data_IF_851578978958
#
_entry.id   IF_851578978958
#
_cell.length_a   1.000
_cell.length_b   1.000
_cell.length_c   1.000
_cell.angle_alpha   90.00
_cell.angle_beta   90.00
_cell.angle_gamma   90.00
#
_symmetry.space_group_name_H-M   'P 1'
#
loop_
_entity.id
_entity.type
_entity.pdbx_description
1 polymer ?
#
# COMPACT_ATOMS: atom_id res chain seq x y z
N UNK A 1 -7.23 4.29 -38.61
CA UNK A 1 -7.44 5.17 -36.88
C UNK A 1 -8.16 6.20 -37.38
N UNK A 2 -8.72 6.55 -36.63
CA UNK A 2 -9.73 7.72 -36.15
C UNK A 2 -9.03 8.94 -35.76
N UNK A 3 -8.57 9.90 -36.96
CA UNK A 3 -7.79 11.19 -36.26
C UNK A 3 -8.34 11.95 -35.15
N UNK A 4 -9.45 11.67 -35.02
CA UNK A 4 -10.29 12.42 -33.35
C UNK A 4 -10.13 11.76 -32.22
N UNK A 5 -8.92 10.37 -32.33
CA UNK A 5 -8.60 9.63 -30.82
C UNK A 5 -8.05 10.57 -30.28
N UNK A 6 -7.93 10.73 -28.53
CA UNK A 6 -7.28 11.59 -27.74
C UNK A 6 -5.77 10.80 -27.51
N UNK A 7 -4.86 11.33 -27.65
CA UNK A 7 -3.56 10.49 -27.04
C UNK A 7 -3.15 10.55 -25.45
N UNK A 8 -3.24 9.55 -24.60
CA UNK A 8 -2.56 9.23 -23.82
C UNK A 8 -0.81 9.67 -23.72
N UNK A 9 -0.36 10.62 -23.02
CA UNK A 9 1.13 10.09 -23.11
C UNK A 9 1.08 10.05 -21.30
N UNK A 10 2.24 8.91 -21.22
CA UNK A 10 2.78 8.80 -19.40
C UNK A 10 3.78 9.64 -19.63
N UNK A 11 3.78 10.41 -18.90
CA UNK A 11 4.76 10.67 -18.20
C UNK A 11 5.79 10.50 -17.13
N UNK A 12 6.95 10.38 -16.63
CA UNK A 12 7.39 9.61 -15.47
C UNK A 12 7.17 10.60 -14.66
N UNK A 13 6.27 11.60 -14.43
CA UNK A 13 5.84 12.13 -13.25
C UNK A 13 4.18 12.33 -13.56
N UNK A 14 3.76 11.66 -13.08
CA UNK A 14 1.78 11.89 -12.40
C UNK A 14 1.26 11.80 -14.13
N UNK A 15 0.54 11.63 -14.17
CA UNK A 15 -0.55 11.20 -15.18
C UNK A 15 -0.46 12.92 -15.85
N UNK A 16 -1.08 13.71 -16.74
CA UNK A 16 -1.04 14.81 -17.59
C UNK A 16 -2.05 14.62 -18.25
N UNK A 17 -3.55 15.55 -17.91
CA UNK A 17 -4.52 15.60 -19.06
C UNK A 17 -3.82 16.80 -19.75
N UNK A 18 -3.46 16.30 -20.93
CA UNK A 18 -3.88 17.73 -21.87
C UNK A 18 -5.24 18.40 -21.96
N UNK A 19 -4.93 20.18 -21.86
CA UNK A 19 -5.75 20.70 -21.93
C UNK A 19 -6.83 20.78 -23.29
N UNK A 20 -6.35 20.55 -24.68
CA UNK A 20 -6.52 20.02 -25.72
C UNK A 20 -6.02 19.37 -26.54
N UNK A 21 -6.64 18.59 -27.48
CA UNK A 21 -6.71 17.34 -28.82
C UNK A 21 -5.44 18.17 -29.44
N UNK A 22 -3.73 17.44 -29.24
CA UNK A 22 -2.79 17.56 -30.32
C UNK A 22 -3.01 17.31 -31.80
N UNK A 23 -3.45 17.76 -32.71
CA UNK A 23 -3.89 17.92 -34.13
C UNK A 23 -2.03 16.67 -34.82
N UNK A 24 -2.26 15.59 -34.80
CA UNK A 24 -0.99 14.31 -35.63
C UNK A 24 -0.23 15.20 -36.55
N UNK A 25 -0.91 16.13 -37.50
CA UNK A 25 -0.03 17.03 -38.47
C UNK A 25 1.10 17.53 -37.81
N UNK A 26 0.82 18.31 -36.51
CA UNK A 26 1.53 19.38 -36.16
C UNK A 26 2.96 18.52 -35.66
N UNK A 27 2.59 17.09 -35.22
CA UNK A 27 3.68 16.29 -34.66
C UNK A 27 4.78 15.61 -35.51
N UNK A 28 3.97 15.64 -37.00
CA UNK A 28 5.17 15.23 -38.14
C UNK A 28 5.55 16.45 -38.57
N UNK A 29 5.00 17.29 -38.66
CA UNK A 29 5.72 18.60 -39.19
C UNK A 29 7.28 19.65 -38.23
N UNK A 30 7.15 18.77 -36.94
CA UNK A 30 8.19 18.98 -36.01
C UNK A 30 7.81 20.39 -35.43
N UNK A 31 6.34 21.02 -35.57
CA UNK A 31 6.43 22.37 -35.22
C UNK A 31 6.23 22.04 -33.71
N UNK A 32 6.92 23.67 -32.95
CA UNK A 32 6.96 23.52 -31.61
C UNK A 32 5.91 23.73 -30.86
N UNK A 33 5.38 22.69 -30.21
CA UNK A 33 3.87 22.60 -29.47
C UNK A 33 4.19 23.06 -27.88
N UNK A 34 3.14 23.87 -27.38
CA UNK A 34 3.02 24.57 -26.06
C UNK A 34 1.77 23.61 -24.85
N UNK A 35 2.39 23.03 -24.33
CA UNK A 35 1.25 22.14 -23.35
C UNK A 35 1.06 23.02 -22.46
N UNK A 36 -0.40 23.10 -22.05
CA UNK A 36 -0.73 23.43 -20.79
C UNK A 36 -1.51 22.42 -19.67
N UNK A 37 -1.16 22.30 -18.98
CA UNK A 37 -1.21 21.26 -17.60
C UNK A 37 -2.48 21.71 -17.27
N UNK A 38 -3.54 20.65 -16.67
CA UNK A 38 -4.54 20.85 -15.82
C UNK A 38 -4.07 21.40 -14.35
N UNK A 39 -5.16 21.87 -13.44
CA UNK A 39 -4.76 21.73 -12.29
C UNK A 39 -4.02 20.81 -11.62
N UNK A 40 -2.87 20.85 -11.19
CA UNK A 40 -1.96 20.61 -10.04
C UNK A 40 -2.77 20.00 -8.73
N UNK A 41 -2.58 18.83 -8.74
CA UNK A 41 -2.65 18.06 -7.43
C UNK A 41 -2.13 18.08 -6.56
N UNK A 42 -1.69 18.64 -5.61
CA UNK A 42 -0.76 19.02 -4.79
C UNK A 42 -0.21 17.55 -4.59
N UNK A 43 1.09 17.58 -4.72
CA UNK A 43 1.80 16.63 -4.86
C UNK A 43 3.06 16.17 -3.57
N UNK A 44 2.75 16.73 -2.35
CA UNK A 44 3.29 17.01 -1.51
C UNK A 44 3.01 15.57 -0.93
N UNK A 45 3.75 14.84 -0.59
CA UNK A 45 3.46 13.95 0.60
C UNK A 45 2.78 12.29 0.37
N UNK A 46 3.18 11.76 -0.10
CA UNK A 46 4.58 10.22 0.00
C UNK A 46 4.69 9.69 -0.97
N UNK A 47 5.67 10.40 -2.00
CA UNK A 47 5.85 9.17 -3.10
C UNK A 47 7.49 8.84 -3.32
N UNK A 48 7.99 8.81 -1.57
CA UNK A 48 9.65 8.37 -0.99
C UNK A 48 9.32 6.50 -1.78
N UNK A 49 10.09 6.30 -3.19
CA UNK A 49 10.63 5.22 -2.99
C UNK A 49 10.66 3.84 -2.49
N UNK A 50 9.46 3.24 -2.77
CA UNK A 50 9.24 1.63 -2.38
C UNK A 50 9.50 1.29 -4.09
N UNK A 51 10.09 1.50 -5.06
CA UNK A 51 10.37 0.96 -6.00
C UNK A 51 10.51 -0.96 -5.64
N UNK A 52 9.59 -1.77 -6.22
CA UNK A 52 9.84 -3.24 -6.07
C UNK A 52 9.98 -3.54 -4.77
N UNK A 53 8.41 -3.48 -3.51
CA UNK A 53 8.33 -4.21 -2.99
C UNK A 53 6.60 -4.36 -2.43
N UNK A 54 5.93 -3.28 -2.62
CA UNK A 54 4.52 -3.30 -2.13
C UNK A 54 3.65 -4.44 -2.43
N UNK A 55 4.00 -5.26 -3.94
CA UNK A 55 3.19 -6.91 -3.12
C UNK A 55 3.15 -7.37 -2.26
N UNK A 56 4.16 -6.92 -1.72
CA UNK A 56 4.18 -8.12 -0.15
C UNK A 56 4.18 -7.54 1.73
N UNK A 57 4.59 -6.57 1.51
CA UNK A 57 4.51 -5.41 2.67
C UNK A 57 2.74 -5.26 2.56
N UNK A 58 2.29 -4.89 1.53
CA UNK A 58 0.50 -4.33 2.07
C UNK A 58 -0.34 -5.36 2.30
N UNK A 59 -0.04 -6.69 1.87
CA UNK A 59 -0.85 -8.11 1.83
C UNK A 59 -0.90 -8.87 3.11
N UNK A 60 -0.03 -8.41 3.89
CA UNK A 60 0.10 -9.41 5.43
C UNK A 60 0.40 -8.26 6.51
N UNK A 61 0.24 -7.03 6.65
CA UNK A 61 0.08 -6.25 7.34
C UNK A 61 -0.32 -6.70 8.61
N UNK A 62 -1.47 -7.59 8.55
CA UNK A 62 -2.53 -8.26 9.55
C UNK A 62 -1.87 -8.73 10.63
N UNK A 63 -0.75 -8.86 10.61
CA UNK A 63 0.15 -9.64 11.80
C UNK A 63 0.84 -8.89 12.66
N UNK A 64 0.82 -7.74 12.90
CA UNK A 64 1.62 -7.04 13.70
C UNK A 64 2.85 -7.14 13.92
N UNK A 65 3.93 -7.32 13.05
CA UNK A 65 5.01 -7.74 12.48
C UNK A 65 5.64 -6.67 12.54
N UNK A 66 6.28 -5.73 13.68
CA UNK A 66 7.81 -4.77 13.58
C UNK A 66 8.56 -5.20 12.26
N UNK A 67 8.66 -4.61 11.51
CA UNK A 67 9.59 -4.32 9.85
C UNK A 67 10.93 -3.72 10.04
N UNK A 68 10.83 -3.08 10.92
CA UNK A 68 12.20 -1.86 11.33
C UNK A 68 13.25 -2.92 12.33
N UNK A 69 13.33 -3.68 12.32
CA UNK A 69 14.61 -4.46 13.83
C UNK A 69 15.63 -4.92 12.82
N UNK A 70 16.71 -3.67 13.49
CA UNK A 70 18.03 -3.92 13.50
C UNK A 70 18.77 -5.34 14.25
N UNK A 71 19.47 -5.96 13.06
CA UNK A 71 19.41 -7.88 13.93
C UNK A 71 20.67 -7.28 14.02
N UNK A 72 21.76 -6.52 13.37
CA UNK A 72 23.10 -6.14 14.25
C UNK A 72 23.12 -6.11 15.65
N UNK A 73 21.94 -5.48 16.19
CA UNK A 73 21.77 -5.07 17.36
C UNK A 73 22.38 -6.68 18.75
N UNK A 74 21.86 -8.10 17.87
CA UNK A 74 21.42 -9.35 18.25
C UNK A 74 23.08 -9.61 18.42
N UNK A 75 24.08 -10.12 19.12
CA UNK A 75 25.01 -10.96 19.68
C UNK A 75 24.90 -12.48 18.86
N UNK A 76 25.71 -12.95 17.99
CA UNK A 76 25.97 -14.49 17.80
C UNK A 76 26.30 -15.22 19.19
N UNK A 77 25.57 -16.32 18.98
CA UNK A 77 25.84 -16.84 20.19
C UNK A 77 26.30 -18.67 19.18
N UNK A 78 27.36 -18.94 19.98
CA UNK A 78 28.47 -19.76 19.03
C UNK A 78 28.60 -21.15 20.33
N UNK A 79 28.59 -20.80 21.28
CA UNK A 79 28.43 -21.12 22.47
C UNK A 79 27.12 -22.13 23.42
N UNK A 80 27.66 -22.62 24.31
CA UNK A 80 27.01 -23.47 24.95
C UNK A 80 25.07 -24.60 24.06
N UNK A 81 25.52 -24.70 23.47
CA UNK A 81 24.78 -25.47 22.30
C UNK A 81 23.92 -26.41 23.01
N UNK A 82 24.10 -26.98 24.42
CA UNK A 82 23.43 -27.88 24.83
C UNK A 82 22.29 -27.06 25.72
N UNK A 83 22.66 -25.70 26.26
CA UNK A 83 21.84 -24.95 26.68
C UNK A 83 20.07 -25.57 26.09
N UNK A 84 19.22 -25.70 27.35
CA UNK A 84 17.80 -25.68 26.65
C UNK A 84 17.35 -24.62 25.98
N UNK A 85 17.58 -23.49 25.75
CA UNK A 85 16.95 -22.91 24.45
C UNK A 85 17.15 -22.70 23.40
N UNK A 86 17.99 -24.09 23.29
CA UNK A 86 18.83 -24.17 21.92
C UNK A 86 18.05 -25.49 21.59
N UNK A 87 16.65 -25.11 21.01
CA UNK A 87 15.85 -26.21 20.08
C UNK A 87 16.40 -26.85 19.03
N UNK A 88 16.14 -28.53 19.16
CA UNK A 88 16.85 -29.39 17.60
C UNK A 88 15.52 -28.85 16.64
N UNK A 89 16.32 -28.20 15.42
CA UNK A 89 15.46 -28.30 14.23
C UNK A 89 14.72 -29.68 13.97
N UNK A 90 13.56 -29.95 13.01
CA UNK A 90 13.17 -31.40 13.17
C UNK A 90 13.87 -31.06 11.34
N UNK A 91 14.75 -32.11 11.83
CA UNK A 91 15.58 -32.27 10.60
C UNK A 91 16.25 -34.48 11.09
N UNK A 92 16.97 -34.61 9.78
CA UNK A 92 17.01 -36.40 10.16
C UNK A 92 18.40 -36.70 10.88
N UNK A 93 19.01 -35.57 11.62
CA UNK A 93 20.42 -35.48 11.99
C UNK A 93 20.80 -34.68 13.39
N UNK A 94 19.76 -33.80 13.83
CA UNK A 94 19.58 -32.92 15.18
C UNK A 94 20.48 -31.88 15.26
N UNK A 95 21.68 -31.62 14.09
CA UNK A 95 22.85 -31.52 14.12
C UNK A 95 22.23 -29.36 13.87
N UNK A 96 21.40 -29.42 13.27
CA UNK A 96 21.38 -27.69 12.92
C UNK A 96 20.12 -27.48 14.11
N UNK A 97 20.75 -26.22 15.45
CA UNK A 97 20.11 -25.85 16.46
C UNK A 97 19.87 -24.63 15.81
N UNK A 98 18.44 -24.33 17.00
CA UNK A 98 17.41 -22.89 16.40
C UNK A 98 17.51 -22.41 18.05
N UNK A 99 17.58 -21.12 17.97
CA UNK A 99 17.44 -20.97 19.60
C UNK A 99 16.31 -19.40 19.19
N UNK A 100 15.31 -18.96 19.82
CA UNK A 100 14.53 -18.28 19.38
C UNK A 100 14.47 -16.71 20.11
N UNK A 101 14.59 -15.57 19.72
CA UNK A 101 14.91 -14.12 20.43
C UNK A 101 14.04 -13.21 20.63
N UNK A 102 12.84 -13.61 19.93
CA UNK A 102 11.44 -13.19 19.71
C UNK A 102 10.53 -14.02 19.07
N UNK A 103 9.50 -14.81 19.83
CA UNK A 103 8.57 -15.51 19.96
C UNK A 103 8.00 -14.71 18.31
N UNK A 104 7.49 -15.56 17.48
CA UNK A 104 6.44 -15.15 16.30
C UNK A 104 5.12 -15.31 16.76
N UNK A 105 4.25 -15.28 15.29
CA UNK A 105 3.07 -16.13 15.59
C UNK A 105 2.39 -17.15 14.81
N UNK A 106 1.76 -17.42 13.52
CA UNK A 106 1.45 -18.19 12.95
C UNK A 106 3.07 -19.04 12.19
N UNK A 107 3.14 -20.71 12.29
CA UNK A 107 3.70 -21.19 11.70
C UNK A 107 3.63 -21.39 10.22
N UNK A 108 5.07 -21.38 9.68
CA UNK A 108 4.98 -21.72 8.12
C UNK A 108 4.45 -23.04 7.83
N UNK A 109 3.87 -23.04 6.31
CA UNK A 109 3.22 -24.43 5.89
C UNK A 109 4.76 -24.91 5.63
N UNK A 110 5.06 -26.35 5.37
CA UNK A 110 6.35 -26.78 4.65
C UNK A 110 6.43 -26.33 3.27
N UNK A 111 5.69 -25.87 2.31
CA UNK A 111 5.76 -25.65 0.68
C UNK A 111 5.45 -24.17 0.78
N UNK A 112 6.37 -23.44 1.49
CA UNK A 112 6.07 -21.77 0.87
C UNK A 112 7.18 -20.80 0.48
N UNK A 113 7.11 -20.06 -0.05
CA UNK A 113 7.98 -19.13 -0.46
C UNK A 113 7.90 -18.39 0.86
N UNK A 114 9.40 -17.96 1.55
CA UNK A 114 9.31 -17.28 3.02
C UNK A 114 10.18 -16.18 2.58
N UNK A 115 9.11 -14.88 2.63
CA UNK A 115 10.91 -13.13 2.88
C UNK A 115 11.26 -13.49 4.48
N UNK A 116 12.31 -13.32 4.18
CA UNK A 116 13.16 -12.52 5.77
C UNK A 116 14.71 -12.13 5.60
N UNK A 117 14.76 -11.31 6.32
CA UNK A 117 15.91 -10.51 6.92
C UNK A 117 16.80 -10.93 7.78
N UNK A 118 18.52 -11.39 7.60
CA UNK A 118 19.38 -12.39 8.34
C UNK A 118 20.64 -11.31 8.19
N UNK A 119 21.23 -11.80 9.01
CA UNK A 119 22.77 -11.58 9.85
C UNK A 119 23.55 -12.71 9.76
N UNK A 120 24.53 -13.05 8.99
CA UNK A 120 25.36 -14.02 9.19
C UNK A 120 26.86 -13.85 10.09
N UNK A 121 26.65 -14.56 10.30
CA UNK A 121 28.54 -14.74 11.41
C UNK A 121 29.34 -15.71 11.55
N UNK A 122 30.43 -15.48 11.11
CA UNK A 122 31.11 -17.39 11.38
C UNK A 122 31.65 -17.11 12.76
N UNK A 123 32.02 -18.72 12.94
CA UNK A 123 32.78 -18.26 14.49
C UNK A 123 34.52 -18.45 14.45
N UNK A 124 34.19 -16.95 15.40
CA UNK A 124 35.95 -16.21 15.29
C UNK A 124 35.76 -15.16 14.57
N UNK A 125 34.81 -14.67 14.43
CA UNK A 125 34.84 -13.25 13.59
C UNK A 125 33.60 -12.38 14.07
N UNK A 126 34.15 -11.33 14.05
CA UNK A 126 33.24 -10.28 14.85
C UNK A 126 32.54 -9.56 13.86
N UNK A 127 33.00 -9.18 12.52
CA UNK A 127 31.82 -8.91 11.53
C UNK A 127 31.01 -9.97 11.09
N UNK A 128 30.48 -9.37 10.43
CA UNK A 128 29.01 -10.75 9.79
C UNK A 128 29.74 -10.64 8.44
N UNK A 129 29.62 -11.89 7.57
CA UNK A 129 30.11 -12.09 6.46
C UNK A 129 29.04 -12.27 5.22
N UNK A 130 27.81 -12.22 5.60
CA UNK A 130 26.86 -11.87 4.81
C UNK A 130 25.45 -11.35 5.50
N UNK A 131 24.71 -10.12 5.05
CA UNK A 131 23.54 -9.60 5.43
C UNK A 131 22.68 -9.21 4.21
N UNK A 132 21.48 -9.62 4.96
CA UNK A 132 20.20 -8.98 3.65
C UNK A 132 19.43 -8.22 4.68
N UNK A 133 19.64 -6.88 4.00
CA UNK A 133 18.90 -5.35 4.75
C UNK A 133 18.04 -5.56 5.12
N UNK A 134 17.51 -4.53 5.54
CA UNK A 134 16.35 -4.80 6.22
C UNK A 134 14.94 -3.70 5.71
N UNK A 135 15.30 -3.20 4.64
CA UNK A 135 14.86 -2.87 3.24
C UNK A 135 14.51 -3.92 1.75
N UNK A 136 15.25 -4.68 1.91
CA UNK A 136 15.01 -5.52 0.72
C UNK A 136 15.01 -7.10 1.34
N UNK A 137 14.26 -7.88 2.10
CA UNK A 137 14.29 -9.02 2.11
C UNK A 137 14.83 -10.02 0.98
N UNK A 138 15.50 -11.31 1.80
CA UNK A 138 15.98 -11.87 0.96
C UNK A 138 14.92 -13.10 0.97
N UNK A 139 14.25 -13.39 -0.39
CA UNK A 139 13.49 -14.50 -0.58
C UNK A 139 13.54 -15.62 -1.26
N UNK A 140 12.88 -16.79 -0.36
CA UNK A 140 13.69 -17.94 -0.50
C UNK A 140 12.53 -18.99 -0.51
N UNK A 141 12.64 -20.33 -1.45
CA UNK A 141 11.49 -21.36 -1.26
C UNK A 141 12.23 -22.37 -0.25
N UNK A 142 11.32 -22.79 0.76
CA UNK A 142 11.62 -23.84 1.66
C UNK A 142 11.78 -25.14 1.12
N UNK A 143 11.56 -25.08 0.03
CA UNK A 143 12.57 -26.76 -0.72
C UNK A 143 13.49 -26.67 -1.60
N UNK A 144 14.42 -25.81 -1.56
CA UNK A 144 15.73 -26.41 -1.86
C UNK A 144 16.76 -24.69 -2.13
N UNK A 145 16.11 -23.47 -2.34
CA UNK A 145 17.02 -22.65 -2.68
C UNK A 145 17.50 -21.79 -2.03
N UNK A 146 17.91 -22.58 -0.24
CA UNK A 146 18.96 -21.30 0.11
C UNK A 146 19.83 -22.73 0.97
N UNK A 147 21.05 -22.06 1.45
CA UNK A 147 21.64 -23.22 2.44
C UNK A 147 21.28 -24.47 3.57
N UNK A 148 21.31 -25.78 2.83
CA UNK A 148 20.65 -26.48 3.61
C UNK A 148 20.53 -26.05 5.40
N UNK A 149 21.29 -25.67 6.35
CA UNK A 149 21.00 -25.76 7.30
C UNK A 149 19.56 -24.44 8.12
N UNK A 150 20.07 -23.10 6.91
CA UNK A 150 19.30 -21.86 7.15
C UNK A 150 17.78 -22.56 6.49
N UNK A 151 17.39 -23.40 5.99
CA UNK A 151 16.89 -23.71 4.89
C UNK A 151 15.31 -24.79 6.15
N UNK A 152 16.48 -25.24 6.91
CA UNK A 152 15.88 -26.45 8.04
C UNK A 152 15.37 -25.20 9.60
N UNK A 153 16.30 -24.33 9.84
CA UNK A 153 15.92 -23.45 10.39
C UNK A 153 14.71 -22.57 10.40
N UNK A 154 14.30 -21.93 9.07
CA UNK A 154 13.79 -21.41 8.62
C UNK A 154 12.28 -21.75 8.54
N UNK A 155 12.22 -23.38 8.14
CA UNK A 155 10.99 -24.17 8.49
C UNK A 155 10.34 -24.60 9.68
N UNK A 156 11.05 -24.37 10.93
CA UNK A 156 10.79 -24.20 11.89
C UNK A 156 10.15 -22.90 12.56
N UNK A 157 10.50 -21.89 11.73
CA UNK A 157 10.18 -20.48 12.18
C UNK A 157 8.82 -20.38 12.45
N UNK A 158 8.04 -19.17 13.06
CA UNK A 158 6.93 -18.50 13.29
C UNK A 158 7.17 -17.16 12.50
N UNK A 159 5.97 -16.82 11.53
CA UNK A 159 6.20 -15.49 11.07
C UNK A 159 5.99 -14.39 12.04
N UNK A 160 7.04 -13.80 12.15
CA UNK A 160 7.32 -12.50 12.98
C UNK A 160 8.55 -12.91 14.01
N UNK A 161 9.08 -14.19 14.20
CA UNK A 161 9.72 -14.92 14.68
C UNK A 161 11.41 -13.78 14.32
N UNK A 162 11.87 -14.03 15.11
CA UNK A 162 13.26 -14.04 15.58
C UNK A 162 14.31 -14.80 16.01
N UNK A 163 14.95 -15.53 15.16
CA UNK A 163 15.81 -16.53 16.17
C UNK A 163 16.93 -16.87 15.58
N UNK A 164 18.38 -16.92 16.07
CA UNK A 164 20.05 -17.57 15.67
C UNK A 164 19.50 -19.10 15.71
N UNK A 165 20.01 -19.05 14.41
CA UNK A 165 19.94 -20.26 13.46
C UNK A 165 21.69 -21.10 13.82
N UNK A 166 21.93 -22.00 14.20
CA UNK A 166 23.49 -22.63 14.52
C UNK A 166 23.72 -23.28 13.11
N UNK A 167 23.99 -23.41 12.44
CA UNK A 167 24.52 -24.00 11.23
C UNK A 167 26.22 -24.89 10.91
N UNK A 168 26.48 -25.74 10.63
CA UNK A 168 28.06 -26.36 11.01
C UNK A 168 28.38 -26.66 9.53
N UNK A 169 29.33 -26.89 9.07
CA UNK A 169 29.76 -27.28 8.26
C UNK A 169 28.95 -27.94 6.75
N UNK A 170 28.69 -29.03 7.99
CA UNK A 170 27.91 -30.30 6.58
C UNK A 170 26.69 -29.59 6.50
N UNK A 171 25.95 -28.20 6.74
CA UNK A 171 24.98 -27.44 6.32
C UNK A 171 24.76 -26.79 5.71
N UNK A 172 26.77 -26.23 5.91
CA UNK A 172 27.10 -24.81 5.35
C UNK A 172 27.87 -24.72 4.37
N UNK A 173 29.26 -24.08 4.31
CA UNK A 173 29.99 -24.17 3.28
C UNK A 173 30.63 -25.43 2.99
N UNK A 174 30.52 -26.19 3.84
CA UNK A 174 31.65 -27.65 4.14
C UNK A 174 32.99 -27.41 4.64
N UNK A 175 33.82 -28.44 4.76
CA UNK A 175 35.52 -28.55 4.78
C UNK A 175 35.89 -27.18 3.83
N UNK A 176 35.44 -27.03 2.63
CA UNK A 176 36.08 -26.63 1.60
C UNK A 176 35.90 -24.98 1.56
N UNK A 177 34.70 -24.65 2.72
CA UNK A 177 34.35 -23.24 2.40
C UNK A 177 34.13 -22.71 1.30
N UNK A 178 34.32 -21.57 1.20
CA UNK A 178 33.70 -20.52 -0.04
C UNK A 178 35.05 -19.64 -0.17
N UNK A 179 36.27 -20.18 -1.16
CA UNK A 179 37.18 -19.96 -1.41
C UNK A 179 37.37 -17.85 -1.26
N UNK A 180 38.37 -17.42 -0.46
CA UNK A 180 38.54 -15.29 -0.37
C UNK A 180 37.39 -15.20 0.00
N UNK A 181 36.51 -15.89 0.70
CA UNK A 181 35.47 -15.33 1.00
C UNK A 181 35.24 -16.09 2.88
N UNK A 182 34.76 -17.36 2.66
CA UNK A 182 34.56 -17.74 3.87
C UNK A 182 35.66 -19.34 4.08
N UNK A 183 36.28 -19.19 5.26
CA UNK A 183 37.01 -20.48 5.31
C UNK A 183 36.25 -21.86 5.67
N UNK A 184 37.06 -22.92 5.16
CA UNK A 184 36.50 -24.47 5.70
C UNK A 184 36.00 -24.72 6.68
N UNK A 185 35.15 -25.51 6.93
CA UNK A 185 35.44 -26.27 8.34
C UNK A 185 34.52 -25.26 9.30
N UNK A 186 34.34 -24.02 9.06
CA UNK A 186 33.62 -22.74 10.34
C UNK A 186 32.23 -23.20 10.49
N UNK A 187 31.84 -22.52 11.47
CA UNK A 187 30.89 -22.95 12.00
C UNK A 187 29.85 -21.59 11.61
N UNK A 188 28.50 -21.60 11.80
CA UNK A 188 27.87 -20.38 11.17
C UNK A 188 26.74 -19.92 12.19
N UNK A 189 26.25 -18.70 12.84
CA UNK A 189 24.95 -18.71 13.34
C UNK A 189 24.24 -17.53 12.32
N UNK A 190 23.09 -18.01 11.93
CA UNK A 190 22.23 -16.94 10.89
C UNK A 190 21.25 -16.55 12.11
N UNK A 191 20.84 -14.71 12.37
CA UNK A 191 20.15 -14.05 12.95
C UNK A 191 19.01 -14.28 11.86
N UNK A 192 17.80 -14.42 12.14
CA UNK A 192 17.12 -14.57 10.84
C UNK A 192 15.98 -13.60 11.65
N UNK A 193 15.08 -12.80 11.40
CA UNK A 193 13.92 -12.48 10.81
C UNK A 193 12.89 -12.33 10.19
N UNK A 194 11.68 -13.77 10.49
CA UNK A 194 11.26 -14.05 9.81
C UNK A 194 9.83 -13.16 9.19
N UNK A 195 9.92 -12.41 8.03
CA UNK A 195 9.00 -11.26 7.76
C UNK A 195 7.47 -11.98 7.44
N UNK A 196 7.17 -12.79 6.16
CA UNK A 196 6.25 -13.19 5.33
C UNK A 196 6.55 -14.40 5.25
N UNK A 197 5.63 -15.24 4.33
CA UNK A 197 5.27 -16.03 3.58
C UNK A 197 4.29 -16.23 2.40
N UNK A 198 4.50 -16.98 1.68
CA UNK A 198 3.43 -17.25 0.03
C UNK A 198 3.40 -18.51 0.56
N UNK A 199 2.10 -19.37 0.39
CA UNK A 199 1.77 -20.72 0.85
C UNK A 199 2.10 -21.10 -0.91
N UNK A 200 2.21 -22.29 -1.38
CA UNK A 200 2.17 -23.08 -2.52
C UNK A 200 0.82 -22.82 -3.41
N UNK A 201 0.01 -22.95 -2.62
CA UNK A 201 -1.73 -22.99 -3.42
C UNK A 201 -1.53 -21.34 -3.86
N UNK A 202 -1.27 -20.51 -3.56
CA UNK A 202 -0.85 -19.08 -4.15
C UNK A 202 0.14 -18.80 -5.03
N UNK A 203 1.02 -19.62 -4.92
CA UNK A 203 1.84 -19.13 -6.62
C UNK A 203 1.14 -19.42 -7.83
N UNK A 204 -0.37 -19.62 -8.09
CA UNK A 204 -0.96 -19.61 -9.45
C UNK A 204 -1.23 -17.98 -9.25
N UNK A 205 -1.94 -17.25 -7.89
CA UNK A 205 -2.36 -16.41 -7.91
C UNK A 205 -1.97 -14.84 -8.12
N UNK A 206 -1.72 -13.80 -9.56
CA UNK A 206 -1.46 -13.37 -9.70
C UNK A 206 -0.69 -11.98 -8.96
N UNK A 207 -1.40 -11.98 -7.69
CA UNK A 207 -1.19 -10.93 -6.51
C UNK A 207 0.63 -11.54 -6.67
N UNK A 208 1.22 -12.75 -6.29
CA UNK A 208 2.06 -13.41 -5.42
C UNK A 208 3.24 -13.31 -7.08
N UNK A 209 3.18 -13.29 -8.16
CA UNK A 209 3.51 -13.72 -8.89
C UNK A 209 4.93 -12.64 -9.23
N UNK A 210 5.97 -13.04 -10.24
CA UNK A 210 6.63 -12.16 -10.18
C UNK A 210 6.51 -11.81 -11.76
N UNK A 211 7.22 -10.46 -11.98
CA UNK A 211 6.46 -9.43 -13.15
C UNK A 211 6.97 -10.16 -14.36
N UNK A 212 7.94 -10.96 -14.50
CA UNK A 212 8.33 -11.74 -15.86
C UNK A 212 7.14 -13.07 -16.13
N UNK A 213 6.48 -13.76 -15.03
CA UNK A 213 5.56 -14.20 -15.29
C UNK A 213 3.85 -13.82 -15.34
N UNK A 214 3.92 -12.32 -14.83
CA UNK A 214 3.03 -11.52 -14.73
C UNK A 214 2.35 -11.72 -16.24
N UNK A 215 3.74 -11.06 -17.58
CA UNK A 215 3.31 -10.91 -19.02
C UNK A 215 2.91 -11.68 -19.29
N UNK A 216 2.63 -12.89 -18.85
CA UNK A 216 2.02 -14.05 -19.61
C UNK A 216 0.31 -14.36 -19.19
N UNK A 217 0.35 -14.11 -17.97
CA UNK A 217 -1.24 -13.69 -17.67
C UNK A 217 -2.29 -13.28 -18.59
N UNK A 218 -3.16 -13.54 -18.26
CA UNK A 218 -4.44 -12.95 -19.31
C UNK A 218 -5.23 -11.81 -18.15
N UNK A 219 -5.02 -11.01 -18.69
CA UNK A 219 -5.71 -9.84 -18.09
C UNK A 219 -7.33 -10.14 -17.14
N UNK A 220 -7.98 -10.69 -17.73
CA UNK A 220 -9.03 -11.33 -16.82
C UNK A 220 -8.78 -11.99 -15.55
N UNK A 221 -7.70 -12.90 -15.40
CA UNK A 221 -7.47 -13.69 -14.24
C UNK A 221 -6.54 -12.49 -13.03
N UNK A 222 -6.10 -11.53 -13.77
CA UNK A 222 -5.61 -10.21 -13.00
C UNK A 222 -7.16 -9.76 -12.45
N UNK A 223 -7.38 -9.14 -13.08
CA UNK A 223 -9.10 -8.36 -12.49
C UNK A 223 -9.97 -9.08 -11.65
N UNK A 224 -9.85 -10.57 -11.84
CA UNK A 224 -10.26 -11.61 -10.75
C UNK A 224 -9.23 -11.42 -9.65
N UNK A 225 -8.32 -11.59 -9.24
CA UNK A 225 -7.40 -11.48 -8.59
C UNK A 225 -7.59 -10.41 -7.74
N UNK A 226 -7.35 -9.01 -8.57
CA UNK A 226 -8.20 -7.80 -7.71
C UNK A 226 -9.42 -7.77 -7.24
N UNK A 227 -10.82 -8.34 -7.45
CA UNK A 227 -11.83 -8.64 -7.38
C UNK A 227 -11.60 -9.17 -6.02
N UNK A 228 -11.52 -9.94 -5.85
CA UNK A 228 -10.54 -10.97 -4.61
C UNK A 228 -10.40 -9.78 -3.14
N UNK A 229 -8.54 -9.09 -3.76
CA UNK A 229 -8.72 -8.17 -2.53
C UNK A 229 -9.82 -6.93 -2.63
N UNK A 230 -10.65 -6.37 -3.64
CA UNK A 230 -11.77 -5.85 -3.01
C UNK A 230 -12.61 -6.63 -2.17
N UNK A 231 -13.24 -7.70 -2.12
CA UNK A 231 -14.31 -8.05 -1.30
C UNK A 231 -13.59 -8.41 0.03
N UNK A 232 -12.17 -8.94 0.13
CA UNK A 232 -11.82 -8.59 1.33
C UNK A 232 -11.53 -7.56 1.95
N UNK A 233 -11.42 -6.83 1.43
CA UNK A 233 -11.48 -4.71 2.26
C UNK A 233 -12.68 -4.92 2.16
N UNK A 234 -13.90 -4.90 1.49
CA UNK A 234 -15.50 -4.94 2.01
C UNK A 234 -15.99 -5.56 3.21
N UNK A 235 -14.93 -7.03 3.12
CA UNK A 235 -15.32 -7.57 4.49
C UNK A 235 -14.38 -6.88 5.68
N UNK A 236 -13.11 -6.21 5.37
CA UNK A 236 -12.95 -4.81 6.42
C UNK A 236 -13.50 -4.17 6.98
N UNK A 237 -14.41 -3.72 5.96
CA UNK A 237 -15.04 -2.41 6.03
C UNK A 237 -15.94 -2.71 6.98
N UNK A 238 -16.96 -3.40 7.06
CA UNK A 238 -17.97 -4.50 7.58
C UNK A 238 -17.71 -4.63 9.06
N UNK A 239 -16.14 -5.07 9.10
CA UNK A 239 -15.80 -5.61 10.46
C UNK A 239 -15.31 -4.03 11.30
N UNK A 240 -15.40 -2.87 10.47
CA UNK A 240 -15.02 -1.36 10.94
C UNK A 240 -13.72 -1.57 11.19
N UNK A 241 -12.85 -2.23 10.65
CA UNK A 241 -11.36 -2.35 9.69
C UNK A 241 -10.93 -1.00 8.82
N UNK A 242 -10.85 -0.34 9.16
CA UNK A 242 -10.91 0.51 7.99
C UNK A 242 -9.43 0.64 7.68
N UNK A 243 -8.29 0.99 8.66
CA UNK A 243 -7.16 1.13 8.48
C UNK A 243 -6.59 -0.50 7.49
N UNK A 244 -6.77 -1.14 7.99
CA UNK A 244 -6.72 -2.24 6.95
C UNK A 244 -7.54 -2.94 5.45
N UNK A 245 -8.30 -1.81 5.58
CA UNK A 245 -9.49 -2.10 4.38
C UNK A 245 -8.36 -0.93 3.28
N UNK A 246 -8.12 0.50 3.93
CA UNK A 246 -7.34 1.32 3.25
C UNK A 246 -5.84 0.58 2.39
N UNK A 247 -5.27 -0.44 3.08
CA UNK A 247 -4.24 -0.77 2.72
C UNK A 247 -4.43 -1.66 1.79
N UNK A 248 -5.88 -2.70 1.63
CA UNK A 248 -5.91 -3.34 0.77
C UNK A 248 -5.95 -3.18 -0.62
N UNK A 249 -7.08 -1.75 0.02
CA UNK A 249 -7.60 -0.85 -1.51
C UNK A 249 -6.10 -0.29 -2.08
N UNK A 250 -5.24 0.33 -1.44
CA UNK A 250 -3.96 1.01 -2.10
C UNK A 250 -3.32 -0.41 -2.74
N UNK A 251 -3.20 -1.08 -1.87
CA UNK A 251 -2.56 -2.44 -2.40
C UNK A 251 -3.05 -2.80 -3.81
N UNK A 252 -4.21 -2.93 -4.06
CA UNK A 252 -5.07 -3.36 -5.23
C UNK A 252 -4.78 -2.18 -6.39
N UNK A 253 -5.54 -1.20 -5.94
CA UNK A 253 -4.94 -0.07 -7.07
C UNK A 253 -3.61 0.21 -7.70
N UNK A 254 -2.75 -0.08 -6.69
CA UNK A 254 -1.29 0.09 -7.55
C UNK A 254 -0.96 -0.87 -7.72
N UNK A 255 -1.16 -2.28 -7.83
CA UNK A 255 -0.88 -3.20 -9.09
C UNK A 255 -2.02 -3.13 -9.94
N UNK A 256 -3.06 -2.25 -10.36
CA UNK A 256 -3.71 -2.53 -11.34
C UNK A 256 -3.23 -1.25 -12.18
N UNK A 257 -2.67 -0.22 -11.41
CA UNK A 257 -2.34 1.00 -12.52
C UNK A 257 -1.19 0.29 -13.00
N UNK A 258 0.00 -0.02 -12.38
CA UNK A 258 0.76 -0.84 -13.39
C UNK A 258 0.48 -1.29 -14.40
N UNK A 259 -0.53 -2.29 -14.41
CA UNK A 259 -0.83 -3.07 -15.72
C UNK A 259 -1.14 -2.58 -16.66
N UNK A 260 -0.40 -2.96 -17.94
CA UNK A 260 -1.10 -2.43 -19.17
C UNK A 260 -1.83 -3.37 -19.91
N UNK A 261 -2.33 -2.40 -20.53
CA UNK A 261 -4.15 -3.37 -21.25
C UNK A 261 -4.28 -3.59 -22.86
N UNK A 262 -4.38 -4.55 -23.16
CA UNK A 262 -4.05 -4.83 -25.06
C UNK A 262 -5.43 -4.09 -25.49
N UNK A 263 -6.78 -3.95 -25.11
CA UNK A 263 -7.98 -4.09 -26.08
C UNK A 263 -8.47 -2.48 -24.85
N UNK A 264 -9.43 -1.80 -25.96
CA UNK A 264 -9.94 -1.09 -25.03
C UNK A 264 -11.23 -1.23 -23.97
N UNK A 265 -11.53 -2.47 -24.03
CA UNK A 265 -12.78 -3.21 -23.64
C UNK A 265 -11.83 -3.18 -22.03
N UNK A 266 -10.50 -3.84 -22.54
CA UNK A 266 -9.57 -3.93 -20.82
C UNK A 266 -9.47 -3.04 -20.18
N UNK A 267 -9.06 -1.97 -20.98
CA UNK A 267 -9.03 -0.66 -20.51
C UNK A 267 -10.27 0.25 -19.54
N UNK A 268 -11.72 -0.26 -20.22
CA UNK A 268 -12.79 -0.21 -19.92
C UNK A 268 -12.71 -0.78 -18.45
N UNK A 269 -12.60 -1.95 -18.15
CA UNK A 269 -13.11 -3.00 -17.43
C UNK A 269 -12.27 -2.99 -16.09
N UNK A 270 -10.59 -2.59 -16.66
CA UNK A 270 -10.04 -2.03 -15.53
C UNK A 270 -10.23 -0.56 -15.01
N UNK A 271 -10.89 0.26 -15.57
CA UNK A 271 -11.46 1.43 -14.81
C UNK A 271 -12.17 1.13 -14.29
N UNK A 272 -13.46 0.64 -14.55
CA UNK A 272 -14.70 0.11 -14.10
C UNK A 272 -13.71 -0.34 -12.27
N UNK A 273 -13.29 -1.14 -12.01
CA UNK A 273 -12.44 -1.85 -10.87
C UNK A 273 -11.98 -0.60 -9.99
N UNK A 274 -10.22 0.47 -10.56
CA UNK A 274 -10.34 1.38 -10.45
C UNK A 274 -11.17 2.42 -9.38
N UNK A 275 -12.38 2.96 -10.12
CA UNK A 275 -12.93 3.55 -9.98
C UNK A 275 -14.08 2.87 -8.67
N UNK A 276 -13.78 1.98 -8.83
CA UNK A 276 -14.64 1.52 -7.05
C UNK A 276 -14.07 0.94 -6.53
N UNK A 277 -12.48 0.63 -6.58
CA UNK A 277 -11.63 0.83 -5.49
C UNK A 277 -11.25 2.32 -4.47
N UNK A 278 -11.28 3.17 -5.71
CA UNK A 278 -10.78 4.66 -5.38
C UNK A 278 -11.67 5.23 -4.84
N UNK A 279 -13.17 4.79 -4.84
CA UNK A 279 -14.66 4.88 -4.32
C UNK A 279 -14.36 4.16 -2.86
N UNK A 280 -13.74 3.07 -2.64
CA UNK A 280 -14.27 2.46 -1.41
C UNK A 280 -13.00 2.76 -0.47
N UNK A 281 -11.73 3.30 -1.12
CA UNK A 281 -10.86 4.11 -0.08
C UNK A 281 -11.04 5.33 0.66
N UNK A 282 -11.81 6.48 -0.38
CA UNK A 282 -12.31 7.32 0.05
C UNK A 282 -13.32 7.36 0.97
N UNK A 283 -14.14 6.57 1.41
CA UNK A 283 -15.05 6.19 1.83
C UNK A 283 -14.55 5.64 3.45
N UNK A 284 -13.57 4.78 3.14
CA UNK A 284 -13.22 4.34 4.37
C UNK A 284 -12.02 5.51 5.03
N UNK A 285 -11.36 6.39 4.09
CA UNK A 285 -10.30 7.40 4.80
C UNK A 285 -12.14 8.48 5.51
N UNK A 286 -13.00 8.72 5.25
CA UNK A 286 -14.01 9.39 6.12
C UNK A 286 -14.34 8.52 6.86
N UNK A 287 -14.41 7.55 7.11
CA UNK A 287 -14.69 6.85 8.24
C UNK A 287 -13.36 6.95 9.37
N UNK A 288 -12.19 7.03 9.18
CA UNK A 288 -11.07 7.71 9.65
C UNK A 288 -10.87 9.13 10.21
N UNK A 289 -11.73 9.84 9.70
CA UNK A 289 -11.61 11.26 9.84
C UNK A 289 -10.20 11.27 9.56
N UNK A 290 -9.85 10.86 8.17
CA UNK A 290 -8.83 12.05 7.51
C UNK A 290 -9.21 12.45 5.72
N UNK A 291 -9.94 13.10 6.26
CA UNK A 291 -10.77 14.23 5.13
C UNK A 291 -10.09 14.78 3.99
N UNK A 292 -8.89 15.27 4.06
CA UNK A 292 -7.41 15.82 3.16
C UNK A 292 -7.45 14.39 1.90
N UNK A 293 -6.67 13.53 2.87
CA UNK A 293 -6.83 12.06 1.97
C UNK A 293 -7.99 11.52 1.38
N UNK A 294 -9.37 11.70 1.76
CA UNK A 294 -10.90 10.78 1.17
C UNK A 294 -10.98 11.99 -0.01
N UNK A 295 -10.42 13.46 0.23
CA UNK A 295 -10.81 14.20 -1.01
C UNK A 295 -9.89 13.83 -2.18
N UNK A 296 -8.44 13.95 -2.05
CA UNK A 296 -7.44 13.14 -3.19
C UNK A 296 -8.04 11.91 -3.75
N UNK A 297 -8.67 10.92 -2.92
CA UNK A 297 -9.02 9.19 -3.47
C UNK A 297 -10.02 9.95 -4.41
N UNK A 298 -10.81 10.82 -4.30
CA UNK A 298 -12.42 11.17 -4.73
C UNK A 298 -11.83 11.64 -6.13
N UNK A 299 -10.66 12.97 -5.93
CA UNK A 299 -9.98 13.74 -6.90
C UNK A 299 -9.68 12.49 -8.04
N UNK A 300 -8.53 11.49 -7.38
CA UNK A 300 -8.42 10.65 -8.40
C UNK A 300 -9.14 9.52 -9.20
N UNK A 301 -10.34 9.46 -8.56
CA UNK A 301 -11.80 8.68 -8.75
C UNK A 301 -12.47 9.70 -10.05
N UNK A 302 -12.42 10.87 -10.06
CA UNK A 302 -12.45 11.70 -11.44
C UNK A 302 -11.70 12.26 -12.72
N UNK A 303 -10.09 11.57 -12.42
CA UNK A 303 -8.90 11.08 -13.40
C UNK A 303 -9.35 10.35 -14.48
N UNK A 304 -10.60 9.50 -13.48
CA UNK A 304 -10.60 8.34 -14.93
C UNK A 304 -11.13 8.29 -16.22
N UNK A 305 -11.49 8.09 -17.27
CA UNK A 305 -12.28 7.98 -18.32
C UNK A 305 -13.64 7.47 -18.37
N UNK A 306 -14.14 6.74 -17.25
CA UNK A 306 -15.50 6.11 -16.77
C UNK A 306 -15.79 6.29 -15.72
N UNK A 307 -16.82 7.55 -15.68
CA UNK A 307 -17.46 7.17 -13.78
C UNK A 307 -18.87 7.20 -13.35
N UNK A 308 -19.07 5.56 -13.52
CA UNK A 308 -20.69 5.18 -13.53
C UNK A 308 -21.21 5.78 -12.11
N UNK A 309 -20.56 6.51 -11.00
CA UNK A 309 -21.35 6.44 -9.76
C UNK A 309 -20.43 7.77 -9.45
N UNK A 310 -20.16 9.03 -10.62
CA UNK A 310 -19.53 10.59 -10.37
C UNK A 310 -20.55 10.95 -9.22
N UNK A 311 -21.45 10.78 -8.94
CA UNK A 311 -22.09 12.02 -7.88
C UNK A 311 -21.81 11.14 -6.41
N UNK A 312 -21.57 9.54 -6.14
CA UNK A 312 -20.79 9.39 -4.81
C UNK A 312 -19.19 9.76 -4.57
N UNK A 313 -19.05 9.93 -5.51
CA UNK A 313 -17.64 10.73 -5.74
C UNK A 313 -17.62 12.29 -5.01
N UNK A 314 -18.45 13.04 -5.82
CA UNK A 314 -18.68 13.85 -5.45
C UNK A 314 -19.19 14.45 -4.02
N UNK A 315 -19.64 13.84 -3.70
CA UNK A 315 -20.68 13.97 -2.57
C UNK A 315 -19.72 13.74 -1.36
N UNK A 316 -18.59 12.25 -1.32
CA UNK A 316 -17.89 12.01 -0.62
C UNK A 316 -16.63 13.28 -0.31
N UNK A 317 -16.49 13.90 -1.78
CA UNK A 317 -15.12 15.66 -1.46
C UNK A 317 -16.14 16.15 -1.09
N UNK A 318 -17.43 16.75 -0.95
CA UNK A 318 -18.09 17.70 -0.48
C UNK A 318 -18.22 17.51 1.21
N UNK A 319 -18.84 15.91 1.69
CA UNK A 319 -18.77 15.70 2.73
C UNK A 319 -17.39 15.99 3.91
N UNK A 320 -15.89 15.50 2.58
CA UNK A 320 -14.34 15.79 3.60
C UNK A 320 -14.78 17.39 3.54
N UNK A 321 -15.01 18.08 2.82
CA UNK A 321 -14.64 19.61 2.72
C UNK A 321 -15.27 20.43 3.67
N UNK A 322 -16.48 19.76 4.14
CA UNK A 322 -17.65 19.81 5.85
C UNK A 322 -16.78 19.95 6.68
N UNK A 323 -16.03 18.34 6.81
CA UNK A 323 -15.21 18.37 8.09
C UNK A 323 -14.37 19.22 7.80
N UNK A 324 -13.14 19.70 6.63
CA UNK A 324 -12.20 20.47 6.95
C UNK A 324 -12.71 22.09 7.49
N UNK A 325 -13.93 22.40 7.33
CA UNK A 325 -14.25 23.92 7.48
C UNK A 325 -14.46 24.20 5.86
N UNK A 326 -14.32 23.78 4.94
CA UNK A 326 -13.98 24.39 3.47
C UNK A 326 -15.36 24.58 2.96
N UNK A 327 -16.57 25.26 3.63
CA UNK A 327 -17.46 25.33 3.51
C UNK A 327 -18.08 25.77 1.75
N UNK A 328 -17.52 26.62 1.28
CA UNK A 328 -17.56 27.20 -0.51
C UNK A 328 -17.34 26.00 -0.89
N UNK A 329 -16.30 25.26 -1.21
CA UNK A 329 -15.89 23.96 -1.72
C UNK A 329 -16.89 22.94 -1.72
N UNK A 330 -17.26 22.82 -0.11
CA UNK A 330 -18.48 22.07 0.30
C UNK A 330 -19.79 21.78 -0.07
N UNK A 331 -20.16 23.15 -0.44
CA UNK A 331 -21.84 23.62 -1.35
C UNK A 331 -21.14 23.06 -2.40
N UNK A 332 -19.96 23.73 -3.43
CA UNK A 332 -19.70 23.69 -4.65
C UNK A 332 -20.16 22.08 -5.05
N UNK A 333 -18.91 21.23 -4.48
CA UNK A 333 -19.26 19.77 -4.93
C UNK A 333 -20.73 19.15 -4.40
N UNK A 334 -21.24 19.60 -3.36
CA UNK A 334 -22.94 19.14 -3.07
C UNK A 334 -23.77 19.58 -3.89
N UNK A 335 -23.62 20.45 -4.77
CA UNK A 335 -24.49 21.17 -5.86
C UNK A 335 -24.49 20.25 -6.87
N UNK A 336 -23.01 20.14 -7.38
CA UNK A 336 -22.82 19.49 -8.70
C UNK A 336 -23.03 17.40 -8.50
N UNK A 337 -23.21 17.34 -7.43
CA UNK A 337 -23.58 16.01 -7.21
C UNK A 337 -24.60 15.66 -6.70
N UNK A 338 -25.86 16.72 -6.56
CA UNK A 338 -27.15 16.48 -6.58
C UNK A 338 -27.86 16.72 -8.54
N UNK A 339 -27.16 17.18 -8.96
CA UNK A 339 -27.13 17.71 -10.59
C UNK A 339 -27.25 16.56 -11.34
N UNK A 340 -25.93 15.64 -10.87
CA UNK A 340 -25.11 14.41 -11.70
C UNK A 340 -25.96 13.34 -12.38
N UNK A 341 -26.12 13.34 -13.82
CA UNK A 341 -27.21 12.45 -14.11
C UNK A 341 -27.05 10.71 -14.10
N UNK A 342 -26.12 10.56 -13.26
CA UNK A 342 -26.17 8.91 -12.32
C UNK A 342 -26.69 9.57 -11.35
N UNK A 343 -26.52 10.35 -10.45
CA UNK A 343 -27.72 10.75 -9.25
C UNK A 343 -28.95 10.17 -9.37
N UNK A 344 -29.69 8.70 -9.75
CA UNK A 344 -31.03 8.88 -9.87
C UNK A 344 -31.97 7.86 -8.86
N UNK A 345 -31.30 7.61 -7.56
CA UNK A 345 -32.00 7.14 -6.72
C UNK A 345 -32.23 8.24 -5.76
N UNK A 346 -33.90 8.15 -5.26
CA UNK A 346 -34.36 8.93 -4.52
C UNK A 346 -33.70 8.86 -3.16
N UNK A 347 -32.84 8.18 -2.67
CA UNK A 347 -32.08 8.50 -1.36
C UNK A 347 -31.11 8.79 -1.70
N UNK A 348 -30.35 8.70 -2.74
CA UNK A 348 -28.97 9.23 -2.67
C UNK A 348 -29.43 10.95 -2.93
N UNK A 349 -30.30 11.42 -3.58
CA UNK A 349 -30.43 12.69 -3.86
C UNK A 349 -30.93 13.59 -2.19
N UNK A 350 -31.74 12.76 -1.37
CA UNK A 350 -32.04 12.95 -0.19
C UNK A 350 -30.51 13.45 0.75
N UNK A 351 -29.55 12.58 0.77
CA UNK A 351 -28.01 12.47 1.04
C UNK A 351 -27.64 13.67 0.85
N UNK A 352 -27.74 14.06 -0.66
CA UNK A 352 -27.42 15.31 -0.66
C UNK A 352 -28.10 16.59 -0.50
N UNK A 353 -29.33 16.37 -0.42
CA UNK A 353 -30.00 17.69 0.39
C UNK A 353 -29.92 17.84 1.83
N UNK A 354 -29.51 16.52 2.63
CA UNK A 354 -29.39 16.88 4.18
C UNK A 354 -28.18 17.19 4.39
N UNK A 355 -27.13 17.03 3.28
CA UNK A 355 -25.96 17.24 3.59
C UNK A 355 -25.80 19.07 2.64
N UNK A 356 -26.51 19.39 2.70
CA UNK A 356 -26.69 21.00 2.00
C UNK A 356 -27.34 21.70 3.66
N UNK A 357 -28.19 20.63 3.76
CA UNK A 357 -28.63 21.61 4.73
C UNK A 357 -27.98 22.03 6.60
N UNK A 358 -26.74 20.60 6.75
CA UNK A 358 -25.21 20.45 7.13
C UNK A 358 -24.46 21.79 6.93
N UNK A 359 -23.96 21.77 5.63
CA UNK A 359 -23.18 22.89 5.39
C UNK A 359 -23.93 24.38 5.35
N UNK A 360 -24.89 24.83 5.30
CA UNK A 360 -25.87 25.61 5.49
C UNK A 360 -26.24 26.72 6.92
N UNK A 361 -26.09 25.48 7.36
CA UNK A 361 -26.08 25.21 9.38
C UNK A 361 -24.55 25.89 9.44
N UNK A 362 -23.77 25.30 9.52
CA UNK A 362 -22.37 25.29 9.45
C UNK A 362 -21.85 26.95 9.23
N UNK A 363 -22.47 26.92 8.12
CA UNK A 363 -22.29 28.58 7.48
C UNK A 363 -22.91 29.70 8.50
N UNK A 364 -24.18 29.23 8.41
CA UNK A 364 -25.18 30.44 9.59
C UNK A 364 -23.92 30.81 10.97
N UNK A 365 -23.66 29.50 11.82
CA UNK A 365 -23.20 29.14 12.94
C UNK A 365 -22.12 30.09 13.01
N UNK A 366 -20.85 30.04 11.33
CA UNK A 366 -19.82 30.83 11.28
C UNK A 366 -19.82 32.37 11.43
N UNK A 367 -20.89 32.71 10.61
CA UNK A 367 -21.29 33.86 10.89
C UNK A 367 -22.04 34.67 12.14
N UNK A 368 -22.81 33.98 12.48
CA UNK A 368 -23.10 34.28 14.33
C UNK A 368 -22.07 34.18 14.92
N UNK A 369 -20.78 33.38 15.06
CA UNK A 369 -19.27 33.76 15.83
C UNK A 369 -18.61 34.38 15.57
N UNK A 370 -18.78 34.77 14.07
CA UNK A 370 -17.61 35.93 13.77
C UNK A 370 -18.58 37.68 13.85
N UNK A 371 -19.82 37.81 14.03
CA UNK A 371 -20.35 38.93 14.65
C UNK A 371 -19.93 39.10 15.98
N UNK A 372 -20.49 37.71 16.77
CA UNK A 372 -20.11 37.51 18.13
C UNK A 372 -18.57 38.22 18.44
N UNK A 373 -17.61 37.79 17.68
CA UNK A 373 -16.31 38.26 17.99
C UNK A 373 -15.84 39.48 17.51
N UNK A 374 -16.69 39.88 16.59
CA UNK A 374 -16.90 41.73 16.16
C UNK A 374 -16.61 42.15 17.07
N UNK A 375 -18.22 41.92 17.45
CA UNK A 375 -19.03 42.69 18.52
C UNK A 375 -17.80 42.66 19.72
N UNK A 376 -17.22 41.59 20.37
CA UNK A 376 -16.62 42.05 21.44
C UNK A 376 -14.91 42.40 21.30
N UNK A 377 -14.47 42.33 20.05
CA UNK A 377 -13.53 43.24 19.68
C UNK A 377 -13.73 44.16 19.58
N UNK A 378 -14.75 45.33 19.01
CA UNK A 378 -15.19 46.30 18.59
C UNK A 378 -15.14 47.35 19.91
N UNK A 379 -15.78 46.66 21.28
CA UNK A 379 -16.41 47.44 22.08
C UNK A 379 -17.05 48.69 21.86
N UNK A 380 -18.40 48.35 20.86
CA UNK A 380 -19.34 49.36 20.40
C UNK A 380 -19.89 49.70 21.52
N UNK A 381 -18.93 50.67 21.97
CA UNK A 381 -19.78 51.93 23.25
C UNK A 381 -21.12 52.63 22.58
N UNK A 382 -21.87 51.96 22.49
CA UNK A 382 -23.07 52.46 22.54
C UNK A 382 -23.24 54.02 23.28
N UNK A 383 -22.47 54.80 22.30
CA UNK A 383 -22.90 56.24 23.25
C UNK A 383 -24.29 56.55 23.40
N UNK A 384 -24.82 56.16 24.41
CA UNK A 384 -26.38 56.75 24.65
C UNK A 384 -26.08 58.19 24.89
N UNK A 385 -26.78 58.42 23.45
CA UNK A 385 -26.85 60.07 23.23
C UNK A 385 -27.95 60.57 24.44
N UNK A 386 -26.94 61.17 25.78
CA UNK A 386 -28.00 62.24 26.53
C UNK A 386 -29.09 63.10 25.48
N UNK A 387 -30.19 62.70 25.28
CA UNK A 387 -30.67 64.14 25.23
C UNK A 387 -30.44 65.10 26.60
N UNK A 388 -30.14 65.81 26.12
CA UNK A 388 -30.17 67.25 26.95
C UNK A 388 -30.83 68.43 26.43
#
# INVERSE_FOLDING_TARGET
MDPSAPIQLLARRGKVQLGAAVPMKDIISGKALRFTYGPELDSEEDYFSDEETLGSKTYFEEQGVDTNIDLMNILPNFHDLDDPMWVEVPDDDGIVKKRIVRIGGIAVPTQAKVYFTYVGYLEGYTEPFDTAHILNPKASFLDGDALPGLTMGLRSMTVGEIAQIFVPPSYGYGELGCPDRIPGGVNIVFIVHLKQYIPKEKFQDPLFMTEEKLQVVKFREILKAVQGINQEGNQLLRSKNFQMAVKKYKYAINFLETRSTATEKEHLEREKILGTLYLNKCGAHLELQEPAKAIREGKHYLTLDHHPRKFKALYRIAKAHLHLGNLDEALLYCQESSIDPTNKEASDLKQCNDLKQQIDCAAAKEKKDYRYMCKRMFQLKVRKGKNQ
#
